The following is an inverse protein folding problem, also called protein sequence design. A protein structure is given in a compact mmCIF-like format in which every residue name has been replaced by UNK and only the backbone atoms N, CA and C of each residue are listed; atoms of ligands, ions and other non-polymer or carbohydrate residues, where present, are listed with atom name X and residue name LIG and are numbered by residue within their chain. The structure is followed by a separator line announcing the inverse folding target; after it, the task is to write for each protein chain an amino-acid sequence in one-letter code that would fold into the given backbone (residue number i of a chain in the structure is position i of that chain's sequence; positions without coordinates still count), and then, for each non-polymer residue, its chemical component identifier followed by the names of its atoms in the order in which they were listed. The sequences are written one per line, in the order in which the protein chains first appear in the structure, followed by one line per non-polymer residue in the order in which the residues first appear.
data_IF_165939775422
#
_entry.id   IF_165939775422
#
_cell.length_a   1.000
_cell.length_b   1.000
_cell.length_c   1.000
_cell.angle_alpha   90.00
_cell.angle_beta   90.00
_cell.angle_gamma   90.00
#
_symmetry.space_group_name_H-M   'P 1'
#
loop_
_entity.id
_entity.type
_entity.pdbx_description
1 polymer ?
#
# COMPACT_ATOMS: atom_id res chain seq x y z
N UNK A 1 30.01 7.01 12.25
CA UNK A 1 29.46 8.38 11.89
C UNK A 1 28.85 8.05 10.58
N UNK A 2 27.85 8.55 9.69
CA UNK A 2 27.32 8.66 8.88
C UNK A 2 27.97 10.11 8.19
N UNK A 3 28.18 10.15 6.82
CA UNK A 3 28.88 11.10 6.32
C UNK A 3 27.24 12.36 5.96
N UNK A 4 28.03 13.74 6.32
CA UNK A 4 26.58 14.99 6.04
C UNK A 4 26.57 14.61 4.84
N UNK A 5 25.27 14.92 4.40
CA UNK A 5 24.40 15.02 3.61
C UNK A 5 24.57 16.00 2.96
N UNK A 6 24.83 16.12 1.26
CA UNK A 6 24.79 17.05 0.31
C UNK A 6 23.71 17.95 0.35
N UNK A 7 24.01 19.30 0.15
CA UNK A 7 22.90 20.01 0.11
C UNK A 7 22.99 20.21 -1.54
N UNK A 8 21.47 20.48 -1.89
CA UNK A 8 21.00 20.35 -3.07
C UNK A 8 19.61 20.61 -3.28
N UNK A 9 18.89 20.83 -4.59
CA UNK A 9 17.89 20.96 -4.81
C UNK A 9 16.95 19.36 -5.13
N UNK A 10 15.73 19.08 -4.20
CA UNK A 10 15.37 17.50 -5.19
C UNK A 10 14.33 17.92 -6.31
N UNK A 11 15.07 16.66 -6.73
CA UNK A 11 14.76 16.86 -8.52
C UNK A 11 13.13 16.36 -8.33
N UNK A 12 11.99 16.36 -6.97
CA UNK A 12 11.01 15.50 -7.11
C UNK A 12 9.82 17.47 -6.55
N UNK A 13 10.28 17.10 -5.46
CA UNK A 13 9.29 18.77 -5.30
C UNK A 13 10.26 20.05 -5.16
N UNK A 14 11.63 20.18 -5.80
CA UNK A 14 12.29 21.26 -5.75
C UNK A 14 12.63 21.73 -4.56
N UNK A 15 12.14 21.36 -3.14
CA UNK A 15 12.98 21.57 -2.21
C UNK A 15 14.80 21.64 -2.39
N UNK A 16 14.99 23.06 -1.37
CA UNK A 16 16.69 23.31 -1.54
C UNK A 16 16.83 22.53 0.45
N UNK A 17 18.12 21.68 0.31
CA UNK A 17 18.58 21.18 1.66
C UNK A 17 19.06 19.99 1.60
N UNK A 18 19.18 19.50 2.46
CA UNK A 18 19.87 17.72 2.62
C UNK A 18 19.38 16.99 1.77
N UNK A 19 20.15 16.71 0.47
CA UNK A 19 19.53 15.53 -0.53
C UNK A 19 20.06 13.58 -0.47
N UNK A 20 19.97 12.95 -0.57
CA UNK A 20 20.29 11.69 -1.24
C UNK A 20 20.38 11.79 -2.64
N UNK A 21 21.39 11.03 -3.15
CA UNK A 21 21.19 10.66 -4.72
C UNK A 21 20.65 9.10 -4.74
N UNK A 22 19.85 9.33 -5.69
CA UNK A 22 18.62 8.21 -5.93
C UNK A 22 19.13 7.48 -7.32
N UNK A 23 19.46 6.19 -7.58
CA UNK A 23 19.26 5.41 -8.76
C UNK A 23 17.56 5.98 -9.46
N UNK A 24 18.20 6.21 -10.75
CA UNK A 24 16.60 6.24 -11.60
C UNK A 24 16.39 4.85 -12.33
N UNK A 25 17.28 4.52 -12.54
CA UNK A 25 17.42 2.66 -12.82
C UNK A 25 18.03 2.10 -11.49
N UNK A 26 17.54 0.86 -10.62
CA UNK A 26 17.90 0.33 -9.85
C UNK A 26 18.91 -0.18 -9.87
N UNK A 27 19.78 -0.60 -9.46
CA UNK A 27 21.10 -1.37 -9.73
C UNK A 27 20.80 -3.11 -10.12
N UNK A 28 19.97 -3.28 -9.33
CA UNK A 28 19.03 -4.72 -9.41
C UNK A 28 18.59 -4.34 -10.55
N UNK A 29 18.24 -3.47 -11.70
CA UNK A 29 17.99 -3.81 -12.59
C UNK A 29 19.03 -3.28 -13.90
N UNK A 30 20.28 -3.42 -13.29
CA UNK A 30 21.07 -2.72 -14.32
C UNK A 30 21.59 -1.68 -14.41
N UNK A 31 21.62 -0.55 -13.41
CA UNK A 31 21.58 0.43 -13.16
C UNK A 31 23.19 0.72 -12.80
N UNK A 32 23.65 1.45 -13.22
CA UNK A 32 24.90 2.42 -12.95
C UNK A 32 25.33 3.54 -12.07
N UNK A 33 26.41 3.60 -11.19
CA UNK A 33 26.65 5.16 -10.85
C UNK A 33 26.72 6.11 -11.63
N UNK A 34 26.42 6.83 -13.01
CA UNK A 34 26.75 7.68 -13.65
C UNK A 34 25.62 8.81 -13.17
N UNK A 35 26.10 9.69 -13.58
CA UNK A 35 25.50 10.97 -13.25
C UNK A 35 24.18 10.84 -13.73
N UNK A 36 24.02 10.53 -15.37
CA UNK A 36 22.89 10.70 -15.72
C UNK A 36 21.92 9.23 -15.31
N UNK A 37 22.06 8.32 -14.39
CA UNK A 37 21.37 7.86 -13.72
C UNK A 37 20.90 7.84 -12.01
N UNK A 38 21.55 9.59 -11.36
CA UNK A 38 21.60 9.56 -10.42
C UNK A 38 20.50 10.98 -10.35
N UNK A 39 19.71 11.26 -9.01
CA UNK A 39 18.84 12.03 -9.16
C UNK A 39 19.52 12.47 -7.45
N UNK A 40 19.46 13.61 -7.30
CA UNK A 40 19.45 13.93 -6.04
C UNK A 40 17.82 14.12 -5.67
N UNK A 41 17.73 13.33 -4.51
CA UNK A 41 15.77 13.41 -3.86
C UNK A 41 16.26 14.14 -2.17
N UNK A 42 15.60 14.88 -1.41
CA UNK A 42 15.35 15.08 -0.13
C UNK A 42 14.73 13.60 0.29
N UNK A 43 15.49 13.69 1.56
CA UNK A 43 14.87 12.09 2.53
C UNK A 43 13.66 11.55 2.49
N UNK A 44 12.93 13.01 2.29
CA UNK A 44 11.23 12.62 2.08
C UNK A 44 10.96 11.98 0.33
N UNK A 45 11.05 12.57 0.00
CA UNK A 45 10.74 12.15 -1.45
C UNK A 45 11.60 11.11 -1.97
N UNK A 46 12.76 10.32 -1.56
CA UNK A 46 13.87 9.58 -1.50
C UNK A 46 13.32 8.21 -0.75
N UNK A 47 12.40 8.57 -0.18
CA UNK A 47 12.09 7.09 1.32
C UNK A 47 10.12 6.81 0.18
N UNK A 48 9.69 8.29 -0.40
CA UNK A 48 8.47 7.19 -1.13
C UNK A 48 8.77 6.63 -2.04
N UNK A 49 10.41 7.03 -3.31
CA UNK A 49 10.16 6.43 -4.29
C UNK A 49 10.54 4.68 -4.19
N UNK A 50 11.41 4.57 -2.97
CA UNK A 50 11.64 3.17 -2.24
C UNK A 50 10.29 2.30 -1.88
N UNK A 51 9.49 3.17 -1.31
CA UNK A 51 8.12 2.72 -0.91
C UNK A 51 7.34 2.14 -2.01
N UNK A 52 6.71 3.28 -3.31
CA UNK A 52 6.22 2.29 -4.33
C UNK A 52 6.62 1.51 -5.04
N UNK A 53 7.18 0.85 -5.43
CA UNK A 53 7.82 -0.35 -5.57
C UNK A 53 7.36 -1.57 -5.04
N UNK A 54 7.22 -1.25 -3.80
CA UNK A 54 6.66 -2.86 -2.42
C UNK A 54 5.45 -2.25 -2.67
N UNK A 55 4.88 -1.42 -2.35
CA UNK A 55 3.28 -1.76 -2.50
C UNK A 55 2.99 -1.76 -4.25
N UNK A 56 3.03 -1.83 -5.21
CA UNK A 56 2.64 -2.51 -6.35
C UNK A 56 3.10 -3.58 -6.18
N UNK A 57 4.09 -4.43 -5.90
CA UNK A 57 4.58 -5.56 -6.10
C UNK A 57 3.93 -6.77 -4.97
N UNK A 58 3.27 -5.65 -3.88
CA UNK A 58 2.34 -6.60 -3.10
C UNK A 58 1.03 -6.72 -3.88
N UNK A 59 0.11 -5.56 -4.24
CA UNK A 59 -0.82 -5.09 -4.83
C UNK A 59 -0.82 -6.70 -5.91
N UNK A 60 0.22 -6.76 -6.79
CA UNK A 60 0.44 -7.78 -8.22
C UNK A 60 0.23 -9.35 -7.61
N UNK A 61 1.06 -9.23 -6.25
CA UNK A 61 1.20 -11.14 -5.52
C UNK A 61 -0.37 -10.77 -5.25
N UNK A 62 -1.28 -9.92 -4.90
CA UNK A 62 -2.40 -10.55 -3.86
C UNK A 62 -3.68 -10.78 -5.10
N UNK A 63 -3.07 -9.64 -6.41
CA UNK A 63 -3.94 -10.16 -7.67
C UNK A 63 -3.68 -11.29 -8.21
N UNK A 64 -2.86 -12.26 -8.08
CA UNK A 64 -2.79 -13.40 -8.79
C UNK A 64 -2.80 -14.01 -7.85
N UNK A 65 -2.93 -14.10 -6.57
CA UNK A 65 -3.52 -14.85 -5.65
C UNK A 65 -5.49 -14.90 -5.50
N UNK A 66 -5.58 -13.82 -5.89
CA UNK A 66 -7.31 -14.09 -6.69
C UNK A 66 -8.05 -13.39 -4.99
N UNK A 67 -7.28 -12.66 -4.00
CA UNK A 67 -8.12 -12.20 -2.86
C UNK A 67 -8.63 -11.31 -2.91
N UNK A 68 -9.55 -11.00 -3.30
CA UNK A 68 -10.76 -9.92 -3.62
C UNK A 68 -10.70 -8.60 -2.47
N UNK A 69 -11.09 -9.58 -1.36
CA UNK A 69 -10.67 -8.32 -0.19
C UNK A 69 -9.30 -7.97 0.09
N UNK A 70 -7.88 -8.61 0.21
CA UNK A 70 -6.63 -8.08 -0.16
C UNK A 70 -6.60 -7.10 -1.22
N UNK A 71 -7.01 -7.83 -1.95
CA UNK A 71 -6.38 -6.42 -3.55
C UNK A 71 -7.12 -5.24 -3.35
N UNK A 72 -8.65 -4.95 -3.04
CA UNK A 72 -8.98 -3.63 -2.62
C UNK A 72 -8.42 -3.33 -1.28
N UNK A 73 -7.77 -3.85 -0.17
CA UNK A 73 -7.37 -3.02 0.62
C UNK A 73 -5.86 -2.39 0.12
N UNK A 74 -5.05 -3.71 -0.61
CA UNK A 74 -3.90 -3.40 -1.09
C UNK A 74 -3.99 -1.98 -1.99
N UNK A 75 -4.98 -2.08 -3.09
CA UNK A 75 -5.42 -0.60 -3.88
C UNK A 75 -5.53 0.86 -3.12
N UNK A 76 -6.32 0.64 -1.89
CA UNK A 76 -6.69 1.61 -1.10
C UNK A 76 -5.39 2.01 -0.55
N UNK A 77 -4.77 1.03 0.29
CA UNK A 77 -3.37 1.35 0.65
C UNK A 77 -2.19 2.71 -0.62
N UNK A 78 -2.60 1.83 -1.77
CA UNK A 78 -1.43 2.83 -2.79
C UNK A 78 -2.01 3.94 -3.01
N UNK A 79 -3.58 4.09 -3.43
CA UNK A 79 -4.27 5.26 -3.33
C UNK A 79 -4.43 5.95 -1.99
N UNK A 80 -4.27 6.36 -1.16
CA UNK A 80 -3.12 6.94 0.25
C UNK A 80 -2.52 7.04 0.55
N UNK A 81 -1.15 6.48 -0.16
CA UNK A 81 -0.10 6.61 0.01
C UNK A 81 0.41 7.79 -1.44
N UNK A 82 0.01 8.03 -2.48
CA UNK A 82 -0.09 8.54 -3.64
C UNK A 82 -0.52 9.66 -2.86
N UNK A 83 -1.97 10.26 -2.62
CA UNK A 83 -2.71 10.97 -2.40
C UNK A 83 -1.70 11.78 -1.06
N UNK A 84 -0.93 11.07 0.08
CA UNK A 84 -0.53 11.72 1.24
C UNK A 84 0.85 11.71 0.74
N UNK A 85 1.69 11.18 0.23
CA UNK A 85 2.96 12.04 -0.95
C UNK A 85 2.37 12.70 -1.76
N UNK A 86 2.00 13.75 -2.39
CA UNK A 86 1.76 14.46 -3.21
C UNK A 86 3.24 15.61 -2.76
N UNK A 87 3.27 16.03 -3.82
CA UNK A 87 4.39 16.63 -3.69
C UNK A 87 4.41 18.51 -2.79
N UNK A 88 3.20 18.89 -2.79
CA UNK A 88 2.86 19.60 -2.19
C UNK A 88 2.63 19.21 -0.45
N UNK A 89 1.90 18.66 -0.55
CA UNK A 89 2.22 17.49 0.79
C UNK A 89 3.60 17.31 1.77
N UNK A 90 4.11 16.64 1.01
CA UNK A 90 5.83 16.93 1.20
C UNK A 90 5.78 17.91 1.86
N UNK A 91 6.59 19.12 0.66
CA UNK A 91 6.69 20.45 1.14
C UNK A 91 6.53 20.48 2.32
N UNK A 92 5.26 20.53 2.77
CA UNK A 92 4.34 20.61 3.63
C UNK A 92 4.75 20.34 5.23
N UNK A 93 4.82 19.12 4.76
CA UNK A 93 5.05 17.61 6.21
C UNK A 93 6.00 17.03 6.47
N UNK A 94 7.11 16.59 5.16
CA UNK A 94 8.05 15.49 4.71
C UNK A 94 6.88 14.39 4.38
N UNK A 95 7.21 13.38 4.26
CA UNK A 95 6.63 11.51 3.50
C UNK A 95 6.65 11.12 4.89
N UNK A 96 5.98 10.24 3.89
CA UNK A 96 6.01 8.94 4.50
C UNK A 96 6.67 7.64 4.33
N UNK A 97 7.02 6.89 4.61
CA UNK A 97 7.31 5.47 4.07
C UNK A 97 6.42 4.82 3.90
N UNK A 98 5.03 4.75 4.77
CA UNK A 98 4.47 4.24 4.13
C UNK A 98 2.98 5.21 5.22
N UNK A 99 1.77 4.88 4.65
CA UNK A 99 0.70 5.44 5.70
C UNK A 99 0.61 4.53 6.82
N UNK A 100 1.04 3.26 6.89
CA UNK A 100 0.82 2.21 7.48
C UNK A 100 1.37 2.16 8.88
N UNK A 101 2.57 2.51 7.86
CA UNK A 101 4.47 2.13 9.34
C UNK A 101 4.85 3.68 9.93
N UNK A 102 4.52 4.38 9.43
CA UNK A 102 4.95 5.88 10.19
C UNK A 102 3.95 5.91 11.54
N UNK A 103 3.93 6.27 12.47
CA UNK A 103 3.44 6.59 13.67
C UNK A 103 2.73 7.86 13.28
N UNK A 104 3.79 8.74 13.14
CA UNK A 104 3.17 10.23 12.69
C UNK A 104 1.84 10.49 11.85
N UNK A 105 1.44 9.17 11.02
CA UNK A 105 0.46 8.73 10.30
C UNK A 105 -1.22 8.86 10.98
N UNK A 106 -0.95 7.98 11.93
CA UNK A 106 -1.62 7.07 12.82
C UNK A 106 -2.69 8.12 13.32
N UNK A 107 -2.42 9.56 13.24
CA UNK A 107 -3.18 10.74 13.97
C UNK A 107 -3.51 11.63 12.83
N UNK A 108 -3.15 11.12 11.79
CA UNK A 108 -3.99 12.02 10.75
C UNK A 108 -5.19 11.93 10.48
N UNK A 109 -5.81 12.31 10.30
CA UNK A 109 -7.46 12.11 10.07
C UNK A 109 -7.64 11.28 9.61
N UNK A 110 -7.95 9.81 9.77
CA UNK A 110 -8.59 8.90 8.70
C UNK A 110 -9.26 9.67 7.84
N UNK A 111 -8.86 10.12 6.36
CA UNK A 111 -9.55 10.72 5.66
C UNK A 111 -11.08 10.10 5.10
N UNK A 112 -12.23 9.91 5.47
CA UNK A 112 -13.36 9.53 4.90
C UNK A 112 -13.69 8.60 4.19
N UNK A 113 -13.33 7.29 3.86
CA UNK A 113 -13.45 6.62 2.77
C UNK A 113 -14.74 7.14 1.98
N UNK A 114 -14.13 7.06 0.69
CA UNK A 114 -15.57 7.91 -0.28
C UNK A 114 -16.50 6.99 -0.73
N UNK A 115 -17.78 7.58 -1.12
CA UNK A 115 -18.81 6.84 -0.87
C UNK A 115 -18.68 5.32 -1.68
N UNK A 116 -18.02 5.20 -2.77
CA UNK A 116 -18.27 3.85 -3.41
C UNK A 116 -17.14 3.13 -2.84
N UNK A 117 -16.20 3.52 -2.00
CA UNK A 117 -15.53 2.33 -1.14
C UNK A 117 -16.67 1.95 0.24
N UNK A 118 -17.39 2.95 0.89
CA UNK A 118 -18.11 2.68 1.74
C UNK A 118 -19.70 1.43 1.02
N UNK A 119 -19.86 1.66 -0.48
CA UNK A 119 -20.69 1.14 -0.53
C UNK A 119 -19.99 -0.29 -0.88
N UNK A 120 -19.00 -0.46 -1.88
CA UNK A 120 -18.34 -1.29 -1.88
C UNK A 120 -18.19 -2.32 -0.38
N UNK A 121 -17.68 -2.17 0.41
CA UNK A 121 -17.74 -2.49 2.11
C UNK A 121 -18.99 -3.30 2.12
N UNK A 122 -19.76 -1.96 1.78
CA UNK A 122 -21.65 -2.68 2.68
C UNK A 122 -21.69 -4.02 1.68
N UNK A 123 -21.52 -3.93 -0.06
CA UNK A 123 -21.86 -5.33 -0.49
C UNK A 123 -20.91 -6.21 -0.69
N UNK A 124 -19.81 -6.28 -0.10
CA UNK A 124 -19.26 -7.67 0.12
C UNK A 124 -19.29 -7.98 1.16
N UNK A 125 -19.58 -7.30 2.52
CA UNK A 125 -20.47 -7.40 3.51
C UNK A 125 -21.44 -8.45 3.54
N UNK A 126 -22.20 -8.15 2.56
CA UNK A 126 -23.74 -8.71 2.76
C UNK A 126 -23.68 -10.13 1.71
N UNK A 127 -22.46 -10.04 0.96
CA UNK A 127 -22.08 -11.24 -0.09
C UNK A 127 -21.49 -12.42 0.75
N UNK A 128 -20.61 -12.13 1.92
CA UNK A 128 -19.67 -13.30 2.93
C UNK A 128 -20.74 -13.37 3.73
N UNK A 129 -21.74 -12.77 4.01
CA UNK A 129 -22.64 -12.84 5.28
C UNK A 129 -23.43 -13.85 4.43
N UNK A 130 -23.85 -14.07 3.06
CA UNK A 130 -24.64 -15.07 2.49
C UNK A 130 -23.65 -16.13 2.22
N UNK A 131 -22.91 -16.19 1.84
CA UNK A 131 -21.84 -17.22 1.51
C UNK A 131 -21.31 -18.26 3.05
N UNK A 132 -21.44 -17.46 3.92
CA UNK A 132 -21.27 -17.85 5.43
C UNK A 132 -22.51 -18.86 5.76
N UNK A 133 -23.77 -18.27 5.73
CA UNK A 133 -25.38 -19.02 5.62
C UNK A 133 -25.27 -19.89 4.99
N UNK A 134 -24.50 -19.70 3.74
CA UNK A 134 -24.87 -20.79 2.81
C UNK A 134 -23.95 -22.26 3.10
N UNK A 135 -22.75 -21.80 4.19
CA UNK A 135 -21.88 -22.88 3.90
C UNK A 135 -22.33 -23.27 5.11
N UNK A 136 -23.40 -22.53 6.27
CA UNK A 136 -23.18 -23.29 7.72
C UNK A 136 -24.43 -24.14 7.34
N UNK A 137 -25.14 -23.96 6.14
CA UNK A 137 -26.38 -24.90 5.72
C UNK A 137 -25.67 -26.38 5.87
N UNK A 138 -25.09 -26.17 4.66
CA UNK A 138 -24.71 -27.51 3.89
C UNK A 138 -23.58 -28.16 4.97
N UNK A 139 -23.36 -27.12 5.85
CA UNK A 139 -22.48 -28.11 7.09
C UNK A 139 -23.79 -28.74 8.15
N UNK A 140 -24.68 -28.23 8.17
CA UNK A 140 -25.43 -28.94 9.05
C UNK A 140 -26.31 -30.49 8.67
N UNK A 141 -26.71 -29.86 6.92
CA UNK A 141 -27.07 -31.13 6.14
C UNK A 141 -26.45 -32.07 6.14
N UNK A 142 -24.65 -31.69 5.81
CA UNK A 142 -23.62 -33.11 5.55
C UNK A 142 -24.05 -33.71 7.04
N UNK A 143 -23.66 -33.22 8.01
CA UNK A 143 -23.78 -34.14 9.68
C UNK A 143 -24.95 -34.76 9.85
N UNK A 144 -26.19 -33.70 9.40
CA UNK A 144 -27.52 -34.90 9.64
C UNK A 144 -27.44 -36.34 8.49
N UNK A 145 -26.97 -35.88 7.71
CA UNK A 145 -26.96 -36.99 6.80
C UNK A 145 -26.46 -38.48 6.96
N UNK A 146 -24.95 -37.94 7.61
CA UNK A 146 -23.68 -38.57 8.62
C UNK A 146 -24.62 -39.14 9.78
N UNK A 147 -25.23 -38.54 10.51
CA UNK A 147 -25.84 -39.35 11.85
C UNK A 147 -26.69 -40.13 11.51
N UNK A 148 -27.98 -40.01 10.22
CA UNK A 148 -28.78 -40.82 9.66
C UNK A 148 -28.39 -42.27 9.37
N UNK A 149 -27.29 -42.16 8.58
CA UNK A 149 -26.70 -43.20 8.31
C UNK A 149 -25.58 -43.76 9.21
N UNK A 150 -25.55 -43.53 10.59
CA UNK A 150 -25.20 -44.42 11.80
C UNK A 150 -26.27 -45.35 12.70
N UNK A 151 -27.25 -44.72 12.17
CA UNK A 151 -28.37 -45.36 13.24
C UNK A 151 -29.22 -46.48 12.49
N UNK A 152 -28.81 -46.59 10.94
CA UNK A 152 -29.28 -47.25 9.89
C UNK A 152 -28.79 -48.83 9.98
#
# INVERSE_FOLDING_TARGET
MRPPKRIGTCARCGTVGPVDRHHIKMRMEGGRDEEENLEDRCVPCHQYIHATPAIKEFLEQERRHGQADRIVVAQLRFDRHEEYNSVEQIRLRGTYKSYWEDEATHLLPLIEPTPEIKEWRRLNRNKRQRENRAFDKSLRESQAAIKAGREA
#
